data_IF_720419157013
#
_entry.id   IF_720419157013
#
_cell.length_a   1.000
_cell.length_b   1.000
_cell.length_c   1.000
_cell.angle_alpha   90.00
_cell.angle_beta   90.00
_cell.angle_gamma   90.00
#
_symmetry.space_group_name_H-M   'P 1'
#
loop_
_entity.id
_entity.type
_entity.pdbx_description
1 polymer ?
#
# COMPACT_ATOMS: atom_id res chain seq x y z
N UNK A 1 -26.61 -10.60 2.20
CA UNK A 1 -26.00 -10.82 1.04
C UNK A 1 -24.70 -11.53 1.59
N UNK A 2 -24.61 -12.23 0.37
CA UNK A 2 -22.93 -12.86 0.65
C UNK A 2 -22.43 -12.74 0.45
N UNK A 3 -21.03 -12.48 1.45
CA UNK A 3 -19.33 -11.94 0.88
C UNK A 3 -18.74 -12.64 -0.76
N UNK A 4 -18.72 -11.18 -1.82
CA UNK A 4 -18.50 -11.68 -3.17
C UNK A 4 -16.99 -12.47 -3.32
N UNK A 5 -16.54 -12.46 -4.30
CA UNK A 5 -15.20 -13.19 -4.71
C UNK A 5 -13.96 -12.09 -4.40
N UNK A 6 -14.14 -10.73 -4.75
CA UNK A 6 -13.57 -10.07 -4.34
C UNK A 6 -13.26 -9.46 -2.87
N UNK A 7 -14.04 -9.58 -1.94
CA UNK A 7 -13.73 -9.11 -0.57
C UNK A 7 -13.38 -10.61 -0.14
N UNK A 8 -13.34 -11.88 -0.41
CA UNK A 8 -13.06 -12.99 -0.28
C UNK A 8 -11.40 -12.95 -0.61
N UNK A 9 -10.71 -12.80 -1.74
CA UNK A 9 -9.85 -12.70 -1.90
C UNK A 9 -8.53 -11.45 -1.31
N UNK A 10 -9.61 -10.60 -0.98
CA UNK A 10 -8.96 -9.24 0.17
C UNK A 10 -9.07 -9.59 1.51
N UNK A 11 -9.55 -10.54 2.07
CA UNK A 11 -9.61 -10.85 3.55
C UNK A 11 -8.41 -12.07 3.54
N UNK A 12 -8.12 -13.09 2.35
CA UNK A 12 -7.54 -13.92 2.23
C UNK A 12 -5.86 -13.34 2.10
N UNK A 13 -6.23 -12.29 1.54
CA UNK A 13 -4.66 -11.77 0.99
C UNK A 13 -3.97 -11.05 2.48
N UNK A 14 -4.90 -9.97 3.14
CA UNK A 14 -5.14 -9.71 4.42
C UNK A 14 -4.38 -10.46 5.74
N UNK A 15 -5.03 -11.74 5.50
CA UNK A 15 -4.92 -12.98 6.41
C UNK A 15 -3.42 -13.50 6.50
N UNK A 16 -3.56 -13.54 5.30
CA UNK A 16 -1.70 -13.82 4.63
C UNK A 16 -0.91 -13.42 5.11
N UNK A 17 -0.97 -11.68 4.82
CA UNK A 17 0.06 -11.04 5.31
C UNK A 17 0.75 -11.09 7.09
N UNK A 18 -0.98 -10.80 7.32
CA UNK A 18 -0.93 -10.65 9.20
C UNK A 18 0.21 -11.93 9.99
N UNK A 19 0.31 -13.20 8.82
CA UNK A 19 0.39 -14.25 9.65
C UNK A 19 2.37 -14.43 8.99
N UNK A 20 2.61 -14.69 7.50
CA UNK A 20 3.66 -14.68 6.56
C UNK A 20 4.33 -13.34 6.39
N UNK A 21 4.01 -11.95 6.30
CA UNK A 21 4.50 -10.96 5.89
C UNK A 21 3.98 -11.09 4.86
N UNK A 22 4.17 -9.82 3.87
CA UNK A 22 4.51 -9.76 2.49
C UNK A 22 4.87 -10.70 1.91
N UNK A 23 6.56 -11.01 1.61
CA UNK A 23 7.19 -12.15 1.15
C UNK A 23 6.66 -12.96 1.05
N UNK A 24 5.76 -13.96 2.61
CA UNK A 24 5.86 -15.37 2.82
C UNK A 24 4.46 -15.31 2.59
N UNK A 25 3.55 -14.47 2.39
CA UNK A 25 1.86 -14.31 1.96
C UNK A 25 2.09 -14.15 0.19
N UNK A 26 3.43 -13.78 -0.52
CA UNK A 26 3.19 -13.74 -2.14
C UNK A 26 3.93 -15.19 -2.39
N UNK A 27 4.79 -15.63 -1.60
CA UNK A 27 5.37 -16.99 -1.64
C UNK A 27 4.60 -18.40 -1.95
N UNK A 28 3.46 -18.15 -0.31
CA UNK A 28 2.30 -19.14 -0.45
C UNK A 28 1.51 -18.75 -1.38
N UNK A 29 1.28 -18.08 -2.02
CA UNK A 29 -0.09 -17.96 -3.42
C UNK A 29 0.70 -18.55 -4.48
N UNK A 30 2.28 -18.48 -4.52
CA UNK A 30 3.08 -19.20 -5.79
C UNK A 30 3.21 -20.85 -5.52
N UNK A 31 3.26 -21.28 -4.48
CA UNK A 31 3.06 -22.48 -4.13
C UNK A 31 1.64 -23.10 -4.94
N UNK A 32 0.70 -22.58 -4.84
CA UNK A 32 -0.37 -23.35 -5.61
C UNK A 32 -0.95 -22.69 -6.56
N UNK A 33 -0.67 -21.75 -7.17
CA UNK A 33 -0.71 -20.76 -8.46
C UNK A 33 0.15 -21.38 -9.48
N UNK A 34 0.08 -22.20 -10.53
CA UNK A 34 1.14 -22.58 -11.59
C UNK A 34 1.04 -21.31 -12.21
N UNK A 35 1.78 -20.24 -11.43
CA UNK A 35 2.14 -18.88 -12.72
C UNK A 35 2.55 -19.14 -14.42
N UNK A 36 1.69 -18.20 -15.07
CA UNK A 36 1.62 -18.61 -16.65
C UNK A 36 2.27 -17.33 -17.18
N UNK A 37 2.46 -17.56 -18.32
CA UNK A 37 3.04 -16.12 -19.12
C UNK A 37 4.47 -16.57 -19.48
N UNK A 38 5.31 -15.48 -20.06
CA UNK A 38 6.62 -15.24 -20.06
C UNK A 38 6.96 -14.03 -19.33
N UNK A 39 7.40 -14.34 -18.05
CA UNK A 39 7.61 -12.59 -17.30
C UNK A 39 8.99 -12.54 -18.02
N UNK A 40 9.74 -13.05 -18.78
CA UNK A 40 11.04 -12.38 -19.30
C UNK A 40 10.91 -11.85 -19.98
N UNK A 41 10.34 -12.05 -21.30
CA UNK A 41 9.34 -11.12 -22.29
C UNK A 41 8.68 -10.18 -21.98
N UNK A 42 7.74 -10.10 -20.84
CA UNK A 42 6.62 -9.31 -20.58
C UNK A 42 7.54 -8.13 -19.71
N UNK A 43 7.73 -8.40 -18.94
CA UNK A 43 9.10 -7.85 -18.05
C UNK A 43 10.03 -6.97 -19.01
N UNK A 44 10.46 -7.52 -20.36
CA UNK A 44 11.05 -6.72 -21.40
C UNK A 44 10.31 -5.64 -22.44
N UNK A 45 8.82 -6.00 -22.48
CA UNK A 45 7.82 -4.86 -22.65
C UNK A 45 7.81 -3.92 -21.75
N UNK A 46 7.37 -4.24 -20.58
CA UNK A 46 6.82 -3.54 -19.46
C UNK A 46 7.79 -2.21 -19.16
N UNK A 47 8.95 -3.03 -19.56
CA UNK A 47 10.18 -1.66 -19.35
C UNK A 47 11.00 -1.25 -19.94
N UNK A 48 10.51 -1.34 -21.63
CA UNK A 48 11.00 -0.91 -22.45
C UNK A 48 11.77 0.40 -22.59
N UNK A 49 10.62 1.14 -22.04
CA UNK A 49 11.02 2.87 -21.94
C UNK A 49 11.58 3.85 -20.58
N UNK A 50 12.24 2.59 -19.56
CA UNK A 50 12.21 3.23 -18.52
C UNK A 50 13.93 2.12 -18.13
N UNK A 51 14.66 3.16 -17.99
CA UNK A 51 15.79 3.07 -16.94
C UNK A 51 15.90 3.12 -15.78
N UNK A 52 17.19 1.93 -15.40
CA UNK A 52 17.45 1.98 -13.91
C UNK A 52 17.02 2.87 -13.39
N UNK A 53 17.75 3.89 -13.56
CA UNK A 53 17.91 5.42 -12.76
C UNK A 53 16.26 6.31 -13.20
N UNK A 54 15.44 6.17 -13.88
CA UNK A 54 14.08 6.49 -14.00
C UNK A 54 13.42 5.92 -12.44
N UNK A 55 13.46 4.11 -12.47
CA UNK A 55 12.68 3.43 -12.02
C UNK A 55 13.45 3.84 -10.11
N UNK A 56 14.13 4.42 -9.89
CA UNK A 56 15.06 4.77 -8.91
C UNK A 56 14.60 6.09 -8.36
N UNK A 57 14.90 6.96 -9.43
CA UNK A 57 14.22 8.35 -9.08
C UNK A 57 12.28 8.29 -8.83
N UNK A 58 11.88 7.53 -9.64
CA UNK A 58 10.26 7.37 -9.16
C UNK A 58 10.08 6.99 -7.94
N UNK A 59 10.71 5.19 -7.28
CA UNK A 59 10.82 5.22 -6.26
C UNK A 59 11.02 6.58 -4.63
N UNK A 60 12.03 7.01 -5.35
CA UNK A 60 12.56 8.02 -4.50
C UNK A 60 11.10 9.45 -3.97
N UNK A 61 10.83 9.75 -5.02
CA UNK A 61 10.01 10.96 -5.20
C UNK A 61 8.81 9.94 -4.57
N UNK A 62 8.15 9.24 -4.69
CA UNK A 62 6.50 7.96 -4.27
C UNK A 62 7.14 7.79 -2.66
N UNK A 63 8.43 8.07 -1.73
CA UNK A 63 9.04 8.03 -0.75
C UNK A 63 8.61 9.45 -0.12
N UNK A 64 9.11 10.44 -0.70
CA UNK A 64 9.00 11.62 -0.42
C UNK A 64 7.58 11.76 -0.31
N UNK A 65 6.47 11.23 -1.42
CA UNK A 65 5.11 12.18 -1.28
C UNK A 65 4.67 11.22 -0.21
N UNK A 66 5.20 9.90 0.35
CA UNK A 66 4.23 9.55 1.59
C UNK A 66 4.34 9.86 2.45
N UNK A 67 5.79 10.45 2.74
CA UNK A 67 6.40 11.32 4.18
C UNK A 67 5.69 12.20 4.23
N UNK A 68 5.39 12.94 3.15
CA UNK A 68 4.86 14.58 3.31
C UNK A 68 3.40 14.12 3.48
N UNK A 69 2.71 13.15 2.64
CA UNK A 69 1.55 13.06 3.37
C UNK A 69 1.02 12.46 4.66
N UNK A 70 2.14 11.75 5.24
CA UNK A 70 2.00 11.27 6.56
C UNK A 70 2.38 12.57 7.59
N UNK A 71 2.88 13.66 7.11
CA UNK A 71 3.28 14.75 7.62
C UNK A 71 2.35 15.88 7.87
N UNK A 72 1.66 15.81 6.34
CA UNK A 72 0.32 16.74 7.19
C UNK A 72 -1.12 15.81 7.52
N UNK A 73 -1.11 14.74 7.14
CA UNK A 73 -2.00 14.07 8.04
C UNK A 73 -1.91 14.14 9.46
N UNK A 74 -0.53 13.63 10.21
CA UNK A 74 -0.08 14.73 11.48
C UNK A 74 -0.58 16.15 11.88
N UNK A 75 -0.15 16.93 11.49
CA UNK A 75 -0.60 18.48 11.60
C UNK A 75 -1.70 18.57 11.38
N UNK A 76 -3.18 18.30 10.36
CA UNK A 76 -4.51 18.30 10.74
C UNK A 76 -4.52 17.75 11.69
N UNK A 77 -4.30 16.35 12.54
CA UNK A 77 -4.84 15.70 13.74
C UNK A 77 -4.93 16.87 14.44
N UNK A 78 -3.81 17.32 14.90
CA UNK A 78 -2.75 18.07 16.18
C UNK A 78 -3.95 19.31 16.13
N UNK A 79 -4.61 19.92 15.07
CA UNK A 79 -5.13 21.15 14.93
C UNK A 79 -6.41 20.59 15.35
N UNK A 80 -7.23 19.32 15.18
CA UNK A 80 -8.26 18.88 15.28
C UNK A 80 -8.54 18.71 16.84
N UNK A 81 -7.52 18.09 17.46
CA UNK A 81 -7.53 18.44 19.10
C UNK A 81 -7.46 19.09 19.61
N UNK A 82 -6.44 20.31 19.13
CA UNK A 82 -6.64 21.40 19.84
C UNK A 82 -7.62 22.63 19.94
N UNK A 83 -8.58 21.98 19.03
CA UNK A 83 -10.17 23.11 18.47
C UNK A 83 -11.18 22.36 19.18
N UNK A 84 -10.86 20.77 19.62
CA UNK A 84 -11.79 19.95 20.78
C UNK A 84 -11.79 20.55 21.81
N UNK A 85 -9.92 20.50 22.16
CA UNK A 85 -9.97 21.29 23.49
C UNK A 85 -10.31 22.44 24.17
N UNK A 86 -10.22 23.59 23.14
CA UNK A 86 -10.90 24.77 23.35
C UNK A 86 -12.15 24.93 23.21
N UNK A 87 -13.32 24.19 22.47
CA UNK A 87 -14.61 24.37 22.17
C UNK A 87 -14.88 23.31 23.58
N UNK A 88 -14.73 22.31 24.05
CA UNK A 88 -14.36 21.91 25.58
C UNK A 88 -14.37 23.19 26.31
N UNK A 89 -13.69 24.18 26.70
CA UNK A 89 -12.97 24.99 27.41
C UNK A 89 -14.07 25.91 27.81
N UNK A 90 -14.94 26.40 26.34
CA UNK A 90 -15.35 27.49 25.79
C UNK A 90 -16.83 27.09 26.47
N UNK A 91 -17.20 25.57 26.64
CA UNK A 91 -18.55 25.32 26.68
C UNK A 91 -19.29 25.01 27.87
N UNK A 92 -18.02 25.40 29.32
CA UNK A 92 -18.28 25.37 30.52
C UNK A 92 -18.10 26.15 31.52
#
# INVERSE_FOLDING_TARGET
>A
MGTTFAEIKTMGWKALIKELGYAGATKFILLYEKGEGNYTKERKELFKDATIDDIVSEVKEMKKQQSFKYMLNRGVRTIAYAQQGVSLAINN
#
